data_IF_928350381966
#
_entry.id   IF_928350381966
#
_cell.length_a   1.000
_cell.length_b   1.000
_cell.length_c   1.000
_cell.angle_alpha   90.00
_cell.angle_beta   90.00
_cell.angle_gamma   90.00
#
_symmetry.space_group_name_H-M   'P 1'
#
loop_
_entity.id
_entity.type
_entity.pdbx_description
1 polymer ?
#
# COMPACT_ATOMS: atom_id res chain seq x y z
N UNK A 1 30.82 40.11 -1.64
CA UNK A 1 29.86 39.66 -0.43
C UNK A 1 28.32 39.22 -1.07
N UNK A 2 27.76 39.54 -2.14
CA UNK A 2 26.54 39.28 -2.87
C UNK A 2 26.87 37.39 -3.45
N UNK A 3 27.65 36.99 -4.04
CA UNK A 3 27.58 35.76 -4.46
C UNK A 3 27.62 34.76 -3.29
N UNK A 4 27.54 34.94 -1.88
CA UNK A 4 27.43 34.04 -0.41
C UNK A 4 26.40 33.81 -0.39
N UNK A 5 25.79 35.02 -0.20
CA UNK A 5 23.85 34.60 0.57
C UNK A 5 23.33 33.53 -0.70
N UNK A 6 23.83 34.10 -2.18
CA UNK A 6 22.98 33.19 -3.00
C UNK A 6 23.26 31.49 -2.96
N UNK A 7 24.56 31.41 -2.31
CA UNK A 7 24.72 29.80 -2.00
C UNK A 7 23.87 29.07 -1.24
N UNK A 8 23.77 29.89 -0.14
CA UNK A 8 22.74 29.67 1.38
C UNK A 8 21.78 29.50 1.43
N UNK A 9 21.19 30.22 0.18
CA UNK A 9 19.45 30.81 -0.31
C UNK A 9 19.16 29.55 -1.17
N UNK A 10 20.15 28.85 -2.01
CA UNK A 10 19.61 27.63 -2.87
C UNK A 10 19.91 25.72 -2.17
N UNK A 11 21.32 26.49 -0.53
CA UNK A 11 20.80 24.95 0.46
C UNK A 11 20.00 25.00 1.01
N UNK A 12 19.07 26.59 1.39
CA UNK A 12 18.02 26.60 2.28
C UNK A 12 16.76 25.92 1.62
N UNK A 13 16.71 26.28 0.00
CA UNK A 13 15.66 25.82 -0.76
C UNK A 13 15.94 24.43 -0.73
N UNK A 14 17.01 24.16 -1.32
CA UNK A 14 16.87 22.53 -1.34
C UNK A 14 16.92 21.11 -0.48
N UNK A 15 17.24 21.83 0.86
CA UNK A 15 16.56 21.10 2.29
C UNK A 15 15.21 21.01 2.28
N UNK A 16 14.54 22.48 1.68
CA UNK A 16 12.73 22.48 1.69
C UNK A 16 12.44 21.56 0.88
N UNK A 17 12.67 20.99 -0.52
CA UNK A 17 12.54 20.53 -1.54
C UNK A 17 12.76 18.48 -1.20
N UNK A 18 13.26 18.75 0.02
CA UNK A 18 13.77 16.89 0.99
C UNK A 18 12.56 16.53 1.78
N UNK A 19 11.34 17.41 2.07
CA UNK A 19 10.51 17.05 2.77
C UNK A 19 8.97 17.11 1.82
N UNK A 20 9.20 16.46 0.65
CA UNK A 20 8.54 15.58 -0.05
C UNK A 20 8.00 14.15 1.13
N UNK A 21 6.92 14.65 2.07
CA UNK A 21 6.58 13.25 2.71
C UNK A 21 6.45 11.72 1.84
N UNK A 22 6.96 11.15 1.92
CA UNK A 22 6.67 9.88 0.86
C UNK A 22 5.61 9.21 1.28
N UNK A 23 4.39 9.02 0.71
CA UNK A 23 3.26 8.06 1.41
C UNK A 23 4.15 6.33 2.24
N UNK A 24 2.96 6.66 3.36
CA UNK A 24 3.29 5.08 4.01
C UNK A 24 3.42 4.06 3.18
N UNK A 25 4.31 3.47 3.04
CA UNK A 25 4.99 2.15 2.71
C UNK A 25 5.32 1.29 3.60
N UNK A 26 4.92 0.15 3.16
CA UNK A 26 5.21 -1.34 3.82
C UNK A 26 5.72 -2.46 3.08
N UNK A 27 7.06 -2.50 3.22
CA UNK A 27 7.71 -3.56 2.83
C UNK A 27 8.10 -5.02 3.31
N UNK A 28 7.47 -4.73 4.26
CA UNK A 28 7.12 -5.98 5.10
C UNK A 28 8.24 -6.83 5.82
N UNK A 29 9.19 -6.35 5.42
CA UNK A 29 10.65 -6.77 5.68
C UNK A 29 11.58 -6.90 7.18
N UNK A 30 10.29 -6.38 7.88
CA UNK A 30 10.54 -6.69 9.45
C UNK A 30 11.15 -7.97 9.80
N UNK A 31 11.89 -8.43 10.34
CA UNK A 31 12.33 -9.81 10.73
C UNK A 31 11.62 -10.38 11.88
N UNK A 32 11.33 -9.25 13.03
CA UNK A 32 10.13 -9.60 13.60
C UNK A 32 8.90 -9.64 13.80
N UNK A 33 8.15 -8.37 13.29
CA UNK A 33 6.78 -8.36 13.08
C UNK A 33 6.45 -7.64 11.26
N UNK A 34 7.01 -8.64 10.45
CA UNK A 34 6.44 -8.65 9.42
C UNK A 34 4.84 -7.96 8.72
N UNK A 35 3.82 -8.48 9.61
CA UNK A 35 3.23 -7.43 9.36
C UNK A 35 2.69 -6.10 9.84
N UNK A 36 3.31 -5.35 10.43
CA UNK A 36 3.18 -4.40 11.62
C UNK A 36 2.16 -3.98 12.07
N UNK A 37 1.17 -3.06 11.31
CA UNK A 37 0.17 -2.44 12.03
C UNK A 37 -1.17 -3.12 11.37
N UNK A 38 -1.48 -4.21 10.38
CA UNK A 38 -2.02 -4.78 9.21
C UNK A 38 -2.46 -5.65 10.24
N UNK A 39 -3.62 -5.77 10.53
CA UNK A 39 -4.59 -7.05 10.85
C UNK A 39 -6.17 -7.01 10.25
N UNK A 40 -6.67 -8.52 10.32
CA UNK A 40 -7.96 -8.79 9.73
C UNK A 40 -9.09 -7.44 10.45
N UNK A 41 -9.49 -7.37 9.49
CA UNK A 41 -10.87 -6.92 10.36
C UNK A 41 -11.86 -6.86 11.05
N UNK A 42 -12.55 -6.42 12.31
CA UNK A 42 -13.06 -7.12 13.09
C UNK A 42 -14.57 -8.00 12.66
N UNK A 43 -14.47 -9.01 13.49
CA UNK A 43 -15.90 -9.61 12.87
C UNK A 43 -17.04 -8.69 12.47
N UNK A 44 -18.00 -9.29 10.86
CA UNK A 44 -17.80 -10.53 10.69
C UNK A 44 -16.97 -10.43 9.68
N UNK A 45 -16.44 -9.58 8.92
CA UNK A 45 -15.30 -9.43 8.15
C UNK A 45 -14.32 -9.33 7.56
N UNK A 46 -13.27 -10.34 8.96
CA UNK A 46 -12.03 -10.61 9.25
C UNK A 46 -11.64 -11.92 8.83
N UNK A 47 -12.33 -12.69 8.05
CA UNK A 47 -12.08 -14.31 7.90
C UNK A 47 -11.20 -14.15 6.23
N UNK A 48 -9.49 -13.82 7.02
CA UNK A 48 -8.69 -14.08 6.45
C UNK A 48 -7.66 -14.75 6.75
N UNK A 49 -6.61 -15.67 5.56
CA UNK A 49 -6.00 -16.22 6.07
C UNK A 49 -4.57 -15.27 5.42
N UNK A 50 -3.36 -15.05 6.45
CA UNK A 50 -2.18 -14.27 5.94
C UNK A 50 -1.00 -15.30 6.00
N UNK A 51 -0.57 -14.42 5.13
CA UNK A 51 1.19 -15.36 5.23
C UNK A 51 1.80 -13.64 4.63
N UNK A 52 3.54 -14.59 4.85
CA UNK A 52 4.38 -13.61 4.15
C UNK A 52 5.00 -14.61 3.26
N UNK A 53 5.44 -13.84 2.17
CA UNK A 53 6.19 -13.90 0.54
C UNK A 53 7.48 -13.69 1.21
N UNK A 54 8.15 -14.45 0.10
CA UNK A 54 9.82 -13.97 0.09
C UNK A 54 9.98 -13.61 -1.27
N UNK A 55 11.03 -12.63 -1.35
CA UNK A 55 11.31 -11.76 -1.78
C UNK A 55 10.22 -11.25 -3.32
N UNK A 56 9.62 -10.50 -3.63
CA UNK A 56 8.95 -10.45 -4.76
C UNK A 56 10.00 -9.73 -6.13
N UNK A 57 10.13 -10.02 -7.19
CA UNK A 57 10.69 -9.56 -8.43
C UNK A 57 11.10 -8.20 -8.77
N UNK A 58 9.92 -6.91 -8.36
CA UNK A 58 9.73 -5.87 -8.77
C UNK A 58 11.42 -4.82 -8.02
N UNK A 59 10.84 -4.95 -6.44
CA UNK A 59 11.72 -4.44 -5.82
C UNK A 59 12.55 -4.88 -4.73
N UNK A 60 11.92 -6.64 -4.11
CA UNK A 60 12.76 -7.61 -3.81
C UNK A 60 12.37 -7.40 -1.99
N UNK A 61 11.46 -6.58 -2.11
CA UNK A 61 10.73 -6.68 -0.65
C UNK A 61 10.17 -7.63 -0.42
N UNK A 62 9.42 -8.15 1.04
CA UNK A 62 8.36 -9.17 1.16
C UNK A 62 7.54 -8.57 0.72
N UNK A 63 6.38 -9.66 0.82
CA UNK A 63 5.14 -9.34 0.55
C UNK A 63 4.20 -10.04 1.29
N UNK A 64 2.46 -9.57 1.72
CA UNK A 64 1.63 -10.54 2.49
C UNK A 64 0.65 -11.32 1.25
N UNK A 65 0.53 -12.83 1.73
CA UNK A 65 0.20 -13.43 0.89
C UNK A 65 -1.64 -13.66 1.73
N UNK A 66 -2.83 -12.78 0.85
CA UNK A 66 -3.91 -12.96 1.56
C UNK A 66 -4.72 -13.82 0.80
N UNK A 67 -5.49 -14.28 1.91
CA UNK A 67 -6.45 -15.80 1.31
C UNK A 67 -7.84 -15.17 1.96
N UNK A 68 -8.63 -15.14 1.17
CA UNK A 68 -9.99 -14.91 1.36
C UNK A 68 -10.80 -16.17 1.97
N UNK A 69 -11.44 -16.08 2.83
CA UNK A 69 -12.37 -17.49 3.04
C UNK A 69 -13.83 -17.46 3.00
N UNK A 70 -14.49 -15.91 2.64
CA UNK A 70 -15.51 -16.11 2.81
C UNK A 70 -16.56 -14.81 1.45
N UNK A 71 -15.68 -14.19 1.06
CA UNK A 71 -15.95 -13.46 -0.65
C UNK A 71 -16.29 -11.59 0.16
N UNK A 72 -16.13 -11.33 1.23
CA UNK A 72 -16.12 -10.58 1.62
C UNK A 72 -15.13 -9.83 2.77
N UNK A 73 -14.09 -10.19 2.76
CA UNK A 73 -13.19 -10.01 3.99
C UNK A 73 -11.89 -8.97 3.98
N UNK A 74 -11.66 -8.32 4.77
CA UNK A 74 -10.41 -7.18 4.82
C UNK A 74 -9.45 -7.43 5.99
N UNK A 75 -8.44 -7.29 5.35
CA UNK A 75 -6.93 -7.01 5.61
C UNK A 75 -6.94 -5.53 5.88
N UNK A 76 -6.79 -5.03 6.84
CA UNK A 76 -6.91 -3.47 7.54
C UNK A 76 -5.25 -2.80 8.05
N UNK A 77 -4.41 -1.81 8.08
CA UNK A 77 -3.93 -1.18 8.94
C UNK A 77 -4.91 0.04 9.02
N UNK A 78 -5.07 0.41 10.60
CA UNK A 78 -5.87 1.63 10.72
C UNK A 78 -4.82 2.47 11.94
N UNK A 79 -3.93 2.56 11.82
CA UNK A 79 -2.98 3.00 12.42
C UNK A 79 -2.09 3.50 11.26
N UNK A 80 -1.46 3.17 10.71
CA UNK A 80 -0.10 4.31 9.62
C UNK A 80 -0.61 4.96 8.76
N UNK A 81 -1.68 4.48 8.31
CA UNK A 81 -2.14 5.13 7.22
C UNK A 81 -3.41 6.16 7.44
N UNK A 82 -3.57 6.88 8.89
CA UNK A 82 -3.97 7.98 9.45
C UNK A 82 -3.42 9.14 8.47
N UNK A 83 -4.74 10.25 8.54
CA UNK A 83 -4.69 11.39 7.94
C UNK A 83 -3.99 11.82 6.65
N UNK A 84 -4.41 10.07 6.12
CA UNK A 84 -3.43 10.69 4.29
C UNK A 84 -3.59 11.70 3.80
N UNK A 85 -5.03 12.01 4.01
CA UNK A 85 -5.39 13.36 3.33
C UNK A 85 -5.12 14.77 3.78
N UNK A 86 -4.31 14.88 4.69
CA UNK A 86 -3.60 15.82 5.55
C UNK A 86 -2.72 16.42 4.92
N UNK A 87 -1.46 14.84 5.08
CA UNK A 87 0.23 15.34 4.93
C UNK A 87 0.18 14.82 3.23
N UNK A 88 -0.14 14.06 2.50
CA UNK A 88 -0.23 13.40 1.47
C UNK A 88 -1.30 14.60 0.25
N UNK A 89 -2.14 15.26 0.16
CA UNK A 89 -2.51 16.10 -0.61
C UNK A 89 -1.91 16.51 -1.78
N UNK A 90 -2.42 16.02 -3.00
CA UNK A 90 -2.03 15.81 -4.82
C UNK A 90 -1.24 14.54 -4.76
N UNK A 91 -0.74 13.82 -3.57
CA UNK A 91 0.00 12.72 -4.13
C UNK A 91 -0.89 11.75 -4.34
N UNK A 92 0.16 10.47 -5.34
CA UNK A 92 -0.76 9.09 -5.98
C UNK A 92 -0.38 8.15 -4.19
N UNK A 93 -1.20 7.28 -4.20
CA UNK A 93 -0.78 6.33 -3.33
C UNK A 93 -0.87 5.28 -4.53
N UNK A 94 0.46 4.15 -3.89
CA UNK A 94 0.73 3.02 -5.04
C UNK A 94 0.59 1.90 -4.14
N UNK A 95 0.00 0.65 -4.50
CA UNK A 95 0.02 -0.81 -3.84
C UNK A 95 0.50 -1.42 -5.17
N UNK A 96 1.15 -2.35 -4.63
CA UNK A 96 1.41 -3.31 -5.54
C UNK A 96 1.38 -4.36 -5.16
N UNK A 97 0.96 -5.48 -5.95
CA UNK A 97 -0.05 -6.77 -6.20
C UNK A 97 -0.09 -7.95 -6.68
N UNK A 98 -0.46 -8.88 -6.48
CA UNK A 98 -0.32 -10.10 -7.30
C UNK A 98 -1.41 -10.97 -7.31
N UNK A 99 -2.01 -11.73 -8.34
CA UNK A 99 -2.92 -12.94 -8.19
C UNK A 99 -2.72 -13.86 -8.29
N UNK A 100 -2.60 -14.89 -6.94
CA UNK A 100 -1.92 -16.12 -6.90
C UNK A 100 -2.61 -17.09 -7.08
N UNK A 101 -3.59 -16.95 -7.07
CA UNK A 101 -5.18 -18.12 -7.78
C UNK A 101 -6.63 -17.19 -7.31
N UNK A 102 -7.26 -17.44 -8.17
CA UNK A 102 -8.56 -17.21 -8.03
C UNK A 102 -9.66 -18.58 -8.02
N UNK A 103 -9.56 -19.65 -7.56
CA UNK A 103 -10.58 -20.57 -7.11
C UNK A 103 -10.94 -20.87 -8.25
N UNK A 104 -10.21 -20.73 -9.71
CA UNK A 104 -11.22 -20.95 -11.23
C UNK A 104 -12.38 -20.68 -11.23
N UNK A 105 -12.87 -19.28 -10.86
CA UNK A 105 -13.85 -18.38 -11.42
C UNK A 105 -13.49 -17.76 -12.52
N UNK A 106 -12.04 -17.50 -13.27
CA UNK A 106 -12.05 -17.29 -14.71
C UNK A 106 -12.22 -16.32 -14.82
N UNK A 107 -12.72 -15.09 -13.71
CA UNK A 107 -13.34 -13.62 -14.34
C UNK A 107 -11.80 -12.73 -14.43
N UNK A 108 -12.27 -11.92 -15.27
CA UNK A 108 -11.24 -10.71 -14.89
C UNK A 108 -11.53 -9.92 -13.56
N UNK A 109 -10.41 -10.25 -12.92
CA UNK A 109 -9.93 -9.60 -11.33
C UNK A 109 -9.66 -8.12 -11.62
N UNK A 110 -10.38 -6.75 -10.74
CA UNK A 110 -9.58 -6.16 -10.33
C UNK A 110 -9.55 -5.58 -9.34
N UNK A 111 -8.48 -5.60 -8.81
CA UNK A 111 -7.79 -5.47 -7.08
C UNK A 111 -8.32 -3.94 -6.78
N UNK A 112 -8.56 -3.59 -5.79
CA UNK A 112 -9.43 -2.38 -5.91
C UNK A 112 -8.52 -2.24 -3.67
N UNK A 113 -8.04 -1.15 -3.30
CA UNK A 113 -7.83 -0.39 -2.02
C UNK A 113 -9.40 0.23 -1.56
N UNK A 114 -9.57 0.09 -0.41
CA UNK A 114 -10.72 1.27 -0.10
C UNK A 114 -10.15 2.08 1.73
N UNK A 115 -9.98 3.39 1.41
CA UNK A 115 -10.32 4.07 2.18
C UNK A 115 -10.82 4.58 2.85
N UNK A 116 -10.98 4.56 4.17
CA UNK A 116 -11.81 4.48 5.09
C UNK A 116 -11.76 5.27 6.61
N UNK A 117 -12.67 6.22 6.75
CA UNK A 117 -12.48 7.00 8.38
C UNK A 117 -13.48 6.30 9.41
N UNK A 118 -14.06 5.06 8.73
CA UNK A 118 -14.97 4.38 9.87
C UNK A 118 -16.86 5.14 9.54
N UNK A 119 -16.53 6.21 8.79
CA UNK A 119 -18.34 6.66 8.02
C UNK A 119 -18.05 6.67 6.76
N UNK A 120 -17.32 7.26 6.37
CA UNK A 120 -17.10 7.16 5.54
C UNK A 120 -15.88 6.42 4.20
N UNK A 121 -16.44 5.90 3.00
CA UNK A 121 -15.16 5.22 2.47
C UNK A 121 -15.13 5.77 0.97
N UNK A 122 -13.90 5.71 0.54
CA UNK A 122 -13.87 5.75 -1.14
C UNK A 122 -12.44 4.67 -1.38
N UNK A 123 -13.29 4.21 -2.52
CA UNK A 123 -12.72 2.88 -3.15
C UNK A 123 -11.94 3.32 -4.55
N UNK A 124 -10.92 2.37 -4.47
CA UNK A 124 -10.48 2.55 -6.00
C UNK A 124 -9.71 1.41 -6.20
N UNK A 125 -10.38 1.40 -8.05
CA UNK A 125 -10.42 -0.07 -8.47
C UNK A 125 -9.30 0.00 -9.84
N UNK A 126 -8.05 -0.76 -9.35
CA UNK A 126 -7.10 -0.55 -10.26
C UNK A 126 -8.06 -0.99 -12.24
N UNK A 127 -7.47 -0.42 -12.71
CA UNK A 127 -7.95 -0.10 -14.42
C UNK A 127 -7.23 -0.94 -15.42
N UNK A 128 -6.39 -1.87 -14.48
CA UNK A 128 -5.64 -3.42 -14.89
C UNK A 128 -6.62 -4.64 -14.72
N UNK A 129 -6.34 -5.18 -15.51
CA UNK A 129 -7.34 -6.58 -15.57
C UNK A 129 -6.34 -7.84 -15.13
N UNK A 130 -6.51 -8.43 -14.60
CA UNK A 130 -5.66 -9.23 -13.70
C UNK A 130 -6.39 -10.96 -13.57
N UNK A 131 -5.17 -11.81 -13.81
CA UNK A 131 -5.39 -13.06 -13.88
C UNK A 131 -4.83 -13.98 -12.98
N UNK A 132 -4.64 -15.29 -12.45
CA UNK A 132 -4.35 -15.74 -12.13
C UNK A 132 -2.36 -16.06 -12.66
N UNK A 133 -1.40 -15.71 -11.83
CA UNK A 133 0.09 -15.91 -12.67
C UNK A 133 0.41 -14.86 -14.10
N UNK A 134 -0.26 -14.15 -13.49
CA UNK A 134 -0.24 -12.99 -14.59
C UNK A 134 1.20 -11.81 -14.17
N UNK A 135 1.72 -12.50 -12.89
CA UNK A 135 2.58 -11.43 -12.40
C UNK A 135 2.34 -9.86 -11.83
N UNK A 136 3.61 -9.15 -10.98
CA UNK A 136 3.25 -8.69 -10.03
C UNK A 136 2.40 -6.91 -11.16
N UNK A 137 1.65 -6.39 -10.39
CA UNK A 137 1.24 -4.84 -10.97
C UNK A 137 1.39 -4.05 -9.77
N UNK A 138 1.73 -2.91 -10.54
CA UNK A 138 1.92 -1.29 -9.42
C UNK A 138 0.97 -0.12 -10.27
#
# INVERSE_FOLDING_TARGET
MVRMYFLIFCFLLGNVMLLAQNPPCSDFNDPVNPYGNWAPAAAPNGNVSVGVGSPNPLDGSQFLIIKDKSGGSWYQNWKDYQKLGNYFLGQCLYFDFYLDNDSGYGLPYHPYITLSDGTNSATFVASVTVTPGSGWFV
#
